data_IF_209581387881
#
_entry.id   IF_209581387881
#
_cell.length_a   1.000
_cell.length_b   1.000
_cell.length_c   1.000
_cell.angle_alpha   90.00
_cell.angle_beta   90.00
_cell.angle_gamma   90.00
#
_symmetry.space_group_name_H-M   'P 1'
#
loop_
_entity.id
_entity.type
_entity.pdbx_description
1 polymer ?
#
# COMPACT_ATOMS: atom_id res chain seq x y z
N UNK A 1 -0.33 -95.36 154.38
CA UNK A 1 0.88 -95.04 153.03
C UNK A 1 0.86 -94.87 151.97
N UNK A 2 0.41 -93.42 151.60
CA UNK A 2 1.40 -92.40 150.79
C UNK A 2 1.52 -91.99 149.47
N UNK A 3 1.25 -91.03 149.02
CA UNK A 3 1.72 -90.50 147.89
C UNK A 3 -0.13 -90.76 146.75
N UNK A 4 -0.93 -89.85 146.99
CA UNK A 4 -1.16 -88.58 146.11
C UNK A 4 -0.94 -88.64 144.91
N UNK A 5 -2.51 -87.79 144.34
CA UNK A 5 -2.79 -88.13 142.74
C UNK A 5 -2.65 -86.24 142.25
N UNK A 6 -2.39 -86.69 141.35
CA UNK A 6 -1.89 -85.07 139.93
C UNK A 6 -1.91 -85.83 138.57
N UNK A 7 -3.36 -86.12 138.15
CA UNK A 7 -4.30 -85.15 137.32
C UNK A 7 -3.53 -85.13 136.07
N UNK A 8 -4.82 -85.32 135.13
CA UNK A 8 -4.97 -85.79 133.74
C UNK A 8 -5.01 -84.39 132.96
N UNK A 9 -5.11 -83.14 133.37
CA UNK A 9 -5.42 -81.96 133.19
C UNK A 9 -4.19 -81.13 132.41
N UNK A 10 -2.73 -81.23 133.06
CA UNK A 10 -1.75 -80.70 133.21
C UNK A 10 -1.36 -81.30 131.62
N UNK A 11 -1.34 -82.64 130.79
CA UNK A 11 -0.79 -83.43 130.41
C UNK A 11 -1.40 -83.27 128.59
N UNK A 12 -3.17 -82.75 128.95
CA UNK A 12 -3.47 -82.62 128.03
C UNK A 12 -3.36 -80.63 127.19
N UNK A 13 -2.76 -79.99 127.83
CA UNK A 13 -2.14 -78.52 128.16
C UNK A 13 -1.23 -78.10 127.04
N UNK A 14 -0.12 -79.20 127.67
CA UNK A 14 1.18 -79.36 127.17
C UNK A 14 1.37 -79.89 125.75
N UNK A 15 0.31 -80.55 125.38
CA UNK A 15 0.60 -81.09 123.65
C UNK A 15 -0.51 -80.55 123.13
N UNK A 16 -1.37 -79.68 123.21
CA UNK A 16 -2.37 -78.85 122.32
C UNK A 16 -1.55 -77.18 121.94
N UNK A 17 -0.76 -76.84 122.94
CA UNK A 17 -0.28 -75.82 122.75
C UNK A 17 1.41 -75.71 121.59
N UNK A 18 2.03 -77.16 121.94
CA UNK A 18 2.93 -77.51 121.05
C UNK A 18 2.27 -78.24 119.51
N UNK A 19 1.21 -78.34 118.67
CA UNK A 19 0.93 -78.62 117.55
C UNK A 19 0.23 -77.00 117.24
N UNK A 20 -0.32 -76.62 117.61
CA UNK A 20 -0.39 -75.39 117.23
C UNK A 20 0.75 -74.60 116.41
N UNK A 21 1.56 -74.49 117.15
CA UNK A 21 3.11 -73.80 117.28
C UNK A 21 4.12 -74.59 115.51
N UNK A 22 3.62 -75.66 115.82
CA UNK A 22 4.33 -76.54 114.73
C UNK A 22 3.96 -76.40 113.35
N UNK A 23 2.04 -75.90 113.53
CA UNK A 23 1.65 -75.63 112.72
C UNK A 23 1.55 -74.36 111.80
N UNK A 24 1.80 -73.36 112.31
CA UNK A 24 1.95 -71.95 112.37
C UNK A 24 2.86 -72.03 111.77
N UNK A 25 4.57 -72.44 112.36
CA UNK A 25 5.67 -72.23 111.86
C UNK A 25 5.57 -73.11 110.38
N UNK A 26 5.13 -73.83 109.75
CA UNK A 26 5.22 -75.08 108.64
C UNK A 26 4.35 -74.23 107.64
N UNK A 27 2.93 -73.32 108.24
CA UNK A 27 2.10 -72.44 107.07
C UNK A 27 3.12 -71.36 107.02
N UNK A 28 3.83 -70.60 107.61
CA UNK A 28 4.49 -69.42 107.83
C UNK A 28 5.53 -69.80 106.59
N UNK A 29 6.12 -70.65 106.58
CA UNK A 29 7.35 -71.63 106.37
C UNK A 29 6.73 -71.90 104.17
N UNK A 30 5.73 -72.04 104.34
CA UNK A 30 5.22 -72.19 102.99
C UNK A 30 4.83 -71.14 102.22
N UNK A 31 4.11 -70.31 102.94
CA UNK A 31 3.80 -68.87 102.80
C UNK A 31 4.99 -68.11 102.18
N UNK A 32 5.74 -68.23 102.67
CA UNK A 32 7.03 -67.46 103.10
C UNK A 32 8.04 -67.87 101.24
N UNK A 33 7.84 -69.21 101.11
CA UNK A 33 7.85 -69.79 99.96
C UNK A 33 7.70 -69.54 98.66
N UNK A 34 6.25 -69.87 99.04
CA UNK A 34 4.51 -68.98 97.54
C UNK A 34 5.04 -67.42 97.54
N UNK A 35 5.85 -66.98 98.48
CA UNK A 35 5.58 -65.05 98.64
C UNK A 35 7.08 -65.12 97.36
N UNK A 36 8.37 -66.38 97.76
CA UNK A 36 9.64 -65.84 96.99
C UNK A 36 9.49 -66.54 95.63
N UNK A 37 8.53 -67.70 95.72
CA UNK A 37 8.05 -67.68 94.08
C UNK A 37 7.67 -66.34 92.62
N UNK A 38 6.20 -66.44 94.26
CA UNK A 38 5.70 -65.31 92.95
C UNK A 38 6.59 -63.58 93.18
N UNK A 39 7.77 -63.56 93.97
CA UNK A 39 8.44 -62.59 94.01
C UNK A 39 9.51 -62.80 92.33
N UNK A 40 10.14 -64.09 92.29
CA UNK A 40 10.96 -64.91 91.36
C UNK A 40 10.03 -64.34 90.35
N UNK A 41 8.87 -65.13 90.27
CA UNK A 41 8.05 -64.93 88.65
C UNK A 41 8.15 -63.29 88.23
N UNK A 42 7.39 -62.47 89.52
CA UNK A 42 6.89 -61.04 89.16
C UNK A 42 8.22 -60.75 88.84
N UNK A 43 9.28 -60.11 89.52
CA UNK A 43 10.82 -59.67 89.12
C UNK A 43 11.23 -60.41 87.75
N UNK A 44 11.19 -62.11 86.96
CA UNK A 44 11.17 -62.36 85.80
C UNK A 44 10.44 -62.04 84.77
N UNK A 45 9.29 -61.81 84.79
CA UNK A 45 8.17 -61.10 84.29
C UNK A 45 8.25 -59.55 83.54
N UNK A 46 8.53 -58.49 84.90
CA UNK A 46 9.15 -57.25 84.84
C UNK A 46 10.40 -57.39 84.10
N UNK A 47 11.37 -58.03 84.14
CA UNK A 47 12.63 -57.67 83.68
C UNK A 47 12.57 -58.44 81.95
N UNK A 48 11.98 -59.41 81.69
CA UNK A 48 11.82 -59.82 80.23
C UNK A 48 10.60 -58.73 79.63
N UNK A 49 9.71 -58.35 80.39
CA UNK A 49 8.97 -56.97 79.50
C UNK A 49 9.69 -55.83 79.76
N UNK A 50 10.43 -55.54 80.37
CA UNK A 50 10.88 -54.21 80.58
C UNK A 50 12.13 -54.26 79.56
N UNK A 51 12.66 -55.25 79.03
CA UNK A 51 14.15 -55.92 78.35
C UNK A 51 13.75 -55.63 76.61
N UNK A 52 12.20 -56.52 77.10
CA UNK A 52 11.54 -56.12 75.18
C UNK A 52 11.07 -55.05 74.92
N UNK A 53 10.78 -54.16 75.79
CA UNK A 53 10.14 -53.03 75.32
C UNK A 53 11.28 -52.09 75.27
N UNK A 54 12.46 -52.08 75.93
CA UNK A 54 13.64 -51.07 75.66
C UNK A 54 14.12 -52.02 74.48
N UNK A 55 14.46 -52.73 73.90
CA UNK A 55 14.88 -53.39 72.80
C UNK A 55 13.83 -52.79 71.29
N UNK A 56 12.09 -52.95 71.94
CA UNK A 56 11.44 -52.25 70.28
C UNK A 56 11.40 -51.08 71.06
N UNK A 57 11.90 -50.36 71.77
CA UNK A 57 12.08 -48.64 71.93
C UNK A 57 13.31 -48.32 71.19
N UNK A 58 14.02 -48.82 71.18
CA UNK A 58 15.63 -48.84 70.63
C UNK A 58 15.53 -48.40 69.22
N UNK A 59 15.13 -49.88 68.77
CA UNK A 59 14.55 -50.70 67.08
C UNK A 59 13.50 -49.23 66.92
N UNK A 60 12.66 -48.62 67.41
CA UNK A 60 11.28 -47.50 66.77
C UNK A 60 12.71 -46.64 66.82
N UNK A 61 13.17 -46.10 67.93
CA UNK A 61 14.26 -44.66 67.58
C UNK A 61 15.33 -44.87 66.39
N UNK A 62 15.40 -45.97 65.80
CA UNK A 62 16.22 -46.46 64.87
C UNK A 62 15.74 -46.12 63.69
N UNK A 63 14.88 -46.64 63.43
CA UNK A 63 13.68 -46.68 62.44
C UNK A 63 13.92 -45.04 61.85
N UNK A 64 12.58 -44.58 63.18
CA UNK A 64 12.44 -43.23 63.33
C UNK A 64 13.76 -42.33 62.53
N UNK A 65 14.88 -42.72 63.21
CA UNK A 65 16.05 -41.92 62.75
C UNK A 65 16.36 -42.06 61.52
N UNK A 66 15.99 -42.81 60.84
CA UNK A 66 16.16 -43.61 59.06
C UNK A 66 15.13 -42.94 58.45
N UNK A 67 14.01 -42.86 58.74
CA UNK A 67 13.22 -42.60 58.59
C UNK A 67 12.71 -40.66 58.12
N UNK A 68 13.41 -39.79 59.22
CA UNK A 68 13.96 -38.80 59.69
C UNK A 68 15.44 -38.52 57.91
N UNK A 69 16.20 -39.32 58.03
CA UNK A 69 16.92 -39.19 56.91
C UNK A 69 16.99 -39.54 56.00
N UNK A 70 16.11 -40.52 55.40
CA UNK A 70 15.20 -40.41 54.13
C UNK A 70 14.59 -39.56 53.55
N UNK A 71 13.46 -38.79 54.84
CA UNK A 71 12.65 -37.70 54.73
C UNK A 71 13.77 -36.49 53.81
N UNK A 72 14.57 -36.14 54.79
CA UNK A 72 16.03 -34.75 54.52
C UNK A 72 16.50 -35.26 53.20
N UNK A 73 16.80 -36.57 52.98
CA UNK A 73 17.52 -37.04 51.58
C UNK A 73 16.58 -36.79 50.16
N UNK A 74 15.07 -36.57 50.92
CA UNK A 74 14.51 -36.62 49.97
C UNK A 74 13.63 -35.27 49.22
N UNK A 75 13.94 -34.72 50.29
CA UNK A 75 13.64 -33.17 50.37
C UNK A 75 14.55 -32.22 49.81
N UNK A 76 15.94 -32.80 50.02
CA UNK A 76 17.15 -32.57 49.43
C UNK A 76 17.29 -32.16 47.60
N UNK A 77 17.01 -34.01 47.75
CA UNK A 77 16.64 -34.27 46.21
C UNK A 77 15.93 -33.19 45.21
N UNK A 78 14.42 -33.51 45.94
CA UNK A 78 13.66 -32.85 45.24
C UNK A 78 13.81 -31.20 45.05
N UNK A 79 14.47 -30.44 46.22
CA UNK A 79 14.96 -28.93 45.61
C UNK A 79 16.18 -29.08 44.71
N UNK A 80 17.10 -30.07 44.56
CA UNK A 80 17.76 -30.35 43.19
C UNK A 80 17.48 -30.27 42.39
N UNK A 81 16.29 -30.79 41.74
CA UNK A 81 15.56 -31.44 40.68
C UNK A 81 14.63 -30.53 40.74
N UNK A 82 13.96 -29.65 41.63
CA UNK A 82 13.13 -28.33 41.04
C UNK A 82 14.38 -27.69 40.20
N UNK A 83 15.31 -27.37 41.29
CA UNK A 83 15.94 -26.26 41.16
C UNK A 83 16.96 -26.13 39.54
N UNK A 84 17.35 -27.64 39.49
CA UNK A 84 18.07 -28.01 37.98
C UNK A 84 17.36 -27.51 36.78
N UNK A 85 15.78 -28.56 36.83
CA UNK A 85 14.91 -28.72 35.99
C UNK A 85 14.08 -27.15 35.73
N UNK A 86 14.20 -26.24 36.70
CA UNK A 86 14.02 -25.04 36.60
C UNK A 86 14.89 -23.61 35.86
N UNK A 87 16.04 -23.98 36.17
CA UNK A 87 17.20 -23.46 35.62
C UNK A 87 17.38 -23.65 34.06
N UNK A 88 17.45 -25.33 33.76
CA UNK A 88 17.29 -26.37 32.51
C UNK A 88 16.42 -25.89 31.66
N UNK A 89 15.36 -25.38 32.21
CA UNK A 89 13.91 -25.04 31.48
C UNK A 89 14.39 -23.34 31.16
N UNK A 90 14.67 -22.36 32.28
CA UNK A 90 15.21 -20.78 31.97
C UNK A 90 16.07 -20.97 30.98
N UNK A 91 17.10 -21.49 30.47
CA UNK A 91 17.99 -21.52 29.66
C UNK A 91 18.08 -22.17 28.51
N UNK A 92 16.90 -23.36 28.53
CA UNK A 92 16.09 -23.46 27.36
C UNK A 92 15.01 -22.55 26.57
N UNK A 93 13.92 -21.59 27.31
CA UNK A 93 14.10 -20.82 27.08
C UNK A 93 14.51 -20.28 26.28
N UNK A 94 15.42 -19.55 27.27
CA UNK A 94 16.27 -17.87 26.69
C UNK A 94 16.70 -18.41 25.47
N UNK A 95 17.07 -19.49 25.23
CA UNK A 95 17.46 -19.86 23.86
C UNK A 95 16.74 -20.23 23.02
N UNK A 96 15.75 -20.67 23.21
CA UNK A 96 14.58 -20.82 21.99
C UNK A 96 14.17 -19.07 21.40
N UNK A 97 14.03 -17.80 22.96
CA UNK A 97 13.86 -16.75 22.47
C UNK A 97 14.81 -15.94 21.58
N UNK A 98 15.92 -16.37 21.68
CA UNK A 98 16.90 -16.42 21.24
C UNK A 98 17.37 -16.55 19.52
N UNK A 99 16.79 -17.77 19.47
CA UNK A 99 16.68 -18.29 18.49
C UNK A 99 15.88 -18.17 17.41
N UNK A 100 14.08 -17.42 18.18
CA UNK A 100 13.45 -17.19 17.47
C UNK A 100 13.16 -15.97 16.86
N UNK A 101 14.14 -15.04 17.93
CA UNK A 101 14.63 -13.51 17.45
C UNK A 101 15.25 -13.92 16.33
N UNK A 102 16.46 -14.15 16.27
CA UNK A 102 17.19 -14.48 15.22
C UNK A 102 16.82 -15.61 13.93
N UNK A 103 15.51 -16.21 13.74
CA UNK A 103 14.52 -16.66 13.00
C UNK A 103 14.12 -15.37 12.22
N UNK A 104 13.46 -14.50 13.30
CA UNK A 104 12.91 -13.13 12.34
C UNK A 104 13.64 -12.42 11.83
N UNK A 105 14.61 -11.84 12.24
CA UNK A 105 15.92 -10.83 11.31
C UNK A 105 15.94 -11.50 10.36
N UNK A 106 16.58 -13.00 10.55
CA UNK A 106 16.87 -13.96 8.92
C UNK A 106 15.97 -13.91 8.08
N UNK A 107 14.51 -13.78 8.61
CA UNK A 107 12.88 -13.70 7.74
C UNK A 107 13.48 -12.31 7.14
N UNK A 108 13.63 -11.32 7.86
CA UNK A 108 13.70 -9.77 7.57
C UNK A 108 14.80 -9.78 6.56
N UNK A 109 15.76 -10.12 6.85
CA UNK A 109 17.05 -9.83 5.92
C UNK A 109 16.43 -10.97 4.33
N UNK A 110 16.10 -11.88 4.47
CA UNK A 110 16.14 -12.82 3.48
C UNK A 110 14.41 -12.21 2.45
N UNK A 111 13.46 -11.53 3.63
CA UNK A 111 12.29 -10.81 2.37
C UNK A 111 12.80 -9.75 1.85
N UNK A 112 13.81 -8.78 2.64
CA UNK A 112 14.71 -7.82 1.65
C UNK A 112 15.22 -8.01 0.70
N UNK A 113 16.28 -9.26 0.65
CA UNK A 113 16.92 -9.87 -0.28
C UNK A 113 16.24 -10.13 -1.48
N UNK A 114 14.84 -10.98 -1.17
CA UNK A 114 14.03 -11.25 -2.38
C UNK A 114 13.19 -9.87 -3.03
N UNK A 115 12.68 -9.41 -2.41
CA UNK A 115 12.53 -7.93 -2.90
C UNK A 115 13.77 -7.13 -3.62
N UNK A 116 15.20 -7.09 -3.30
CA UNK A 116 16.12 -6.79 -4.17
C UNK A 116 16.27 -7.91 -5.64
N UNK A 117 16.16 -8.80 -5.66
CA UNK A 117 16.22 -9.48 -6.44
C UNK A 117 14.89 -9.09 -7.60
N UNK A 118 13.98 -9.04 -7.22
CA UNK A 118 12.66 -8.76 -7.73
C UNK A 118 12.87 -7.64 -9.07
N UNK A 119 13.97 -6.07 -7.77
CA UNK A 119 13.75 -5.33 -8.68
C UNK A 119 15.34 -5.56 -9.49
N UNK A 120 15.93 -6.37 -9.01
CA UNK A 120 16.89 -6.32 -10.07
C UNK A 120 16.79 -7.02 -11.28
N UNK A 121 15.54 -8.26 -11.09
CA UNK A 121 14.84 -9.18 -12.42
C UNK A 121 13.88 -7.83 -13.26
N UNK A 122 13.60 -6.84 -12.40
CA UNK A 122 12.52 -6.05 -12.95
C UNK A 122 13.21 -5.29 -13.76
N UNK A 123 14.39 -4.37 -13.31
CA UNK A 123 15.35 -3.62 -13.97
C UNK A 123 15.65 -4.07 -15.58
N UNK A 124 16.05 -5.03 -15.00
CA UNK A 124 17.09 -5.96 -15.99
C UNK A 124 15.62 -6.67 -17.23
N UNK A 125 14.59 -6.51 -17.02
CA UNK A 125 13.44 -7.00 -18.18
C UNK A 125 13.34 -5.71 -18.48
N UNK A 126 13.02 -4.17 -18.01
CA UNK A 126 13.13 -2.76 -17.98
C UNK A 126 14.10 -2.64 -19.56
N UNK A 127 15.03 -3.04 -19.40
CA UNK A 127 16.31 -3.18 -20.25
C UNK A 127 16.07 -3.57 -22.26
N UNK A 128 15.29 -4.73 -21.87
CA UNK A 128 14.67 -5.47 -22.90
C UNK A 128 13.66 -4.82 -23.78
N UNK A 129 12.43 -4.35 -22.47
CA UNK A 129 10.91 -4.02 -22.89
C UNK A 129 11.23 -2.87 -23.83
N UNK A 130 12.45 -1.68 -23.43
CA UNK A 130 12.45 -0.44 -23.76
C UNK A 130 13.57 -0.80 -25.10
N UNK A 131 14.05 -1.69 -25.73
CA UNK A 131 14.38 -2.34 -26.73
C UNK A 131 12.94 -2.64 -27.80
N UNK A 132 12.40 -3.29 -27.01
CA UNK A 132 10.82 -3.83 -27.88
C UNK A 132 9.93 -2.85 -27.76
N UNK A 133 9.85 -2.20 -27.49
CA UNK A 133 8.88 -0.31 -27.26
C UNK A 133 7.76 -0.71 -26.91
N UNK A 134 7.66 -1.68 -25.82
CA UNK A 134 6.13 -2.49 -25.13
C UNK A 134 6.04 -1.29 -23.82
N UNK A 135 5.61 0.18 -24.35
CA UNK A 135 5.52 1.66 -23.42
C UNK A 135 4.72 1.37 -22.38
N UNK A 136 3.49 0.41 -22.20
CA UNK A 136 2.51 -0.37 -21.52
C UNK A 136 3.57 -0.91 -20.57
N UNK A 137 3.91 -1.83 -20.89
CA UNK A 137 4.34 -3.39 -20.18
C UNK A 137 5.57 -2.32 -19.07
N UNK A 138 6.43 -1.37 -19.43
CA UNK A 138 7.61 -0.68 -18.97
C UNK A 138 6.91 0.26 -17.93
N UNK A 139 5.64 0.97 -18.00
CA UNK A 139 4.74 1.71 -17.25
C UNK A 139 4.37 0.76 -16.23
N UNK A 140 4.15 -0.42 -16.58
CA UNK A 140 3.35 -1.39 -15.06
C UNK A 140 4.69 -1.88 -14.08
N UNK A 141 6.07 -2.17 -15.28
CA UNK A 141 7.13 -2.75 -14.33
C UNK A 141 7.36 -1.70 -13.35
N UNK A 142 7.61 -0.42 -14.10
CA UNK A 142 8.29 0.74 -13.31
C UNK A 142 7.07 1.32 -11.84
N UNK A 143 6.09 0.69 -12.20
CA UNK A 143 5.01 0.84 -11.62
C UNK A 143 5.23 -0.19 -10.12
N UNK A 144 5.46 -1.03 -10.21
CA UNK A 144 6.03 -2.38 -9.78
C UNK A 144 7.23 -2.08 -9.24
N UNK A 145 8.13 -1.47 -9.56
CA UNK A 145 9.26 -1.17 -9.14
C UNK A 145 8.89 -0.03 -8.16
N UNK A 146 8.34 0.93 -8.26
CA UNK A 146 7.70 2.22 -7.59
C UNK A 146 7.46 1.26 -6.18
N UNK A 147 6.43 0.70 -5.85
CA UNK A 147 5.87 0.47 -4.90
C UNK A 147 6.72 -1.19 -4.04
N UNK A 148 7.51 -1.43 -4.58
CA UNK A 148 8.35 -2.09 -4.29
C UNK A 148 9.93 -1.64 -3.23
N UNK A 149 10.22 0.04 -4.25
CA UNK A 149 11.38 0.50 -3.11
C UNK A 149 10.58 1.55 -2.55
N UNK A 150 9.16 1.89 -2.05
CA UNK A 150 8.39 2.38 -0.94
C UNK A 150 8.37 1.63 0.12
N UNK A 151 8.10 0.64 -0.20
CA UNK A 151 8.22 -0.41 0.78
C UNK A 151 9.73 -1.16 1.70
N UNK A 152 10.95 -0.37 1.08
CA UNK A 152 11.79 -0.96 2.00
C UNK A 152 12.21 0.62 3.05
N UNK A 153 12.84 0.54 3.76
CA UNK A 153 13.18 0.99 4.68
C UNK A 153 14.40 1.78 4.70
N UNK A 154 14.16 3.17 4.92
CA UNK A 154 14.94 4.23 4.17
C UNK A 154 15.86 4.40 5.32
N UNK A 155 16.38 3.97 6.16
CA UNK A 155 17.97 3.51 7.02
C UNK A 155 17.96 2.34 7.37
N UNK A 156 19.28 2.35 7.54
CA UNK A 156 19.97 1.28 7.17
C UNK A 156 21.89 1.09 6.33
N UNK A 157 22.23 0.22 7.04
CA UNK A 157 23.80 -0.16 6.33
C UNK A 157 23.50 -0.22 4.45
N UNK A 158 22.42 -0.88 4.48
CA UNK A 158 22.41 -1.26 3.05
C UNK A 158 21.67 0.32 2.56
N UNK A 159 21.48 1.45 2.91
CA UNK A 159 20.78 2.90 2.78
C UNK A 159 21.48 3.03 1.61
N UNK A 160 22.60 2.66 1.13
CA UNK A 160 23.68 2.94 -0.26
C UNK A 160 23.12 2.24 -1.30
N UNK A 161 22.70 1.10 -0.92
CA UNK A 161 22.27 0.12 -2.22
C UNK A 161 21.09 0.48 -2.56
N UNK A 162 20.12 1.09 -1.49
CA UNK A 162 18.54 1.40 -1.74
C UNK A 162 18.38 2.55 -2.53
N UNK A 163 19.72 3.89 -2.17
CA UNK A 163 19.82 5.00 -2.57
C UNK A 163 20.58 4.81 -4.13
N UNK A 164 21.71 4.17 -4.39
CA UNK A 164 21.69 3.56 -5.52
C UNK A 164 20.84 3.35 -6.50
N UNK A 165 19.93 2.45 -6.16
CA UNK A 165 18.86 1.67 -6.77
C UNK A 165 17.88 2.94 -7.24
N UNK A 166 17.69 3.23 -6.16
CA UNK A 166 16.21 4.68 -6.14
C UNK A 166 17.17 5.71 -7.13
N UNK A 167 18.03 6.24 -7.20
CA UNK A 167 18.50 6.82 -8.57
C UNK A 167 18.47 6.15 -9.29
N UNK A 168 19.19 5.19 -9.67
CA UNK A 168 18.81 4.31 -11.03
C UNK A 168 17.58 4.26 -11.61
N UNK A 169 16.42 3.64 -10.82
CA UNK A 169 15.06 3.91 -11.24
C UNK A 169 14.53 5.49 -11.24
N UNK A 170 15.07 5.98 -10.69
CA UNK A 170 14.41 7.65 -11.28
C UNK A 170 15.24 8.26 -12.06
N UNK A 171 16.56 7.67 -12.40
CA UNK A 171 16.99 8.12 -13.71
C UNK A 171 16.87 7.29 -15.25
N UNK A 172 16.16 6.03 -14.57
CA UNK A 172 15.39 5.07 -15.61
C UNK A 172 14.09 5.66 -15.96
N UNK A 173 13.34 5.97 -14.94
CA UNK A 173 12.10 6.63 -14.82
C UNK A 173 12.03 8.08 -16.52
N UNK A 174 13.21 8.91 -16.08
CA UNK A 174 13.38 9.76 -15.77
C UNK A 174 13.96 10.02 -17.70
N UNK A 175 14.25 9.30 -18.28
CA UNK A 175 15.02 7.79 -19.51
C UNK A 175 13.49 8.21 -20.27
N UNK A 176 13.03 7.04 -19.75
CA UNK A 176 11.36 6.76 -20.56
C UNK A 176 10.43 8.20 -20.31
N UNK A 177 10.35 8.67 -19.62
CA UNK A 177 9.74 10.49 -19.61
C UNK A 177 10.54 10.95 -21.19
N UNK A 178 12.06 11.18 -20.73
CA UNK A 178 12.73 11.64 -22.52
C UNK A 178 12.35 10.84 -23.60
N UNK A 179 11.68 9.81 -23.23
CA UNK A 179 12.14 9.00 -24.49
C UNK A 179 10.27 9.01 -25.02
N UNK A 180 9.55 9.54 -24.27
CA UNK A 180 8.23 9.88 -24.57
C UNK A 180 8.08 11.28 -25.36
N UNK A 181 8.54 12.08 -24.40
CA UNK A 181 8.81 13.76 -24.89
C UNK A 181 9.24 13.92 -26.00
N UNK A 182 10.70 12.69 -26.66
CA UNK A 182 11.42 13.19 -27.82
C UNK A 182 9.67 12.18 -28.98
N UNK A 183 9.11 11.24 -28.68
CA UNK A 183 8.20 11.25 -29.43
C UNK A 183 7.11 11.87 -30.04
N UNK A 184 6.47 12.66 -28.61
CA UNK A 184 5.84 13.56 -28.83
C UNK A 184 6.35 15.03 -29.77
N UNK A 185 8.01 15.18 -29.69
CA UNK A 185 8.34 16.45 -30.19
C UNK A 185 8.76 15.45 -31.90
N UNK A 186 8.66 14.62 -31.98
CA UNK A 186 8.99 13.68 -33.40
C UNK A 186 7.70 13.99 -33.93
N UNK A 187 6.59 13.67 -33.28
CA UNK A 187 4.96 13.98 -33.92
C UNK A 187 4.70 15.52 -34.10
N UNK A 188 4.85 16.40 -33.11
CA UNK A 188 4.12 17.68 -33.47
C UNK A 188 6.06 18.78 -33.27
N UNK A 189 6.23 19.13 -34.70
CA UNK A 189 7.55 20.02 -34.66
C UNK A 189 6.62 21.24 -35.37
N UNK A 190 6.92 22.62 -34.47
CA UNK A 190 6.81 23.66 -34.45
C UNK A 190 7.96 24.55 -35.32
N UNK A 191 8.38 25.04 -36.42
CA UNK A 191 9.26 26.29 -36.85
C UNK A 191 8.21 27.19 -36.42
N UNK A 192 8.33 28.78 -35.52
CA UNK A 192 8.32 29.64 -35.44
C UNK A 192 9.16 30.66 -35.68
N UNK A 193 9.36 31.59 -36.73
CA UNK A 193 10.19 32.52 -36.76
C UNK A 193 10.67 33.29 -34.98
N UNK A 194 12.07 33.63 -35.02
CA UNK A 194 12.42 33.86 -33.67
C UNK A 194 12.07 35.48 -32.69
N UNK A 195 11.53 35.97 -34.10
CA UNK A 195 10.65 37.18 -33.18
C UNK A 195 9.40 37.16 -32.96
N UNK A 196 8.43 37.64 -31.87
CA UNK A 196 7.34 37.54 -31.40
C UNK A 196 6.93 38.84 -32.28
N UNK A 197 7.30 39.24 -33.44
CA UNK A 197 6.71 40.27 -34.20
C UNK A 197 5.08 39.97 -34.07
N UNK A 198 4.06 40.64 -33.45
CA UNK A 198 2.92 40.37 -33.49
C UNK A 198 2.39 40.62 -35.18
N UNK A 199 2.80 42.09 -35.34
CA UNK A 199 2.39 42.91 -36.32
C UNK A 199 2.69 42.74 -37.94
N UNK A 200 3.49 41.49 -38.02
CA UNK A 200 3.73 41.48 -39.39
C UNK A 200 2.99 40.42 -40.19
N UNK A 201 3.03 40.20 -41.17
CA UNK A 201 2.28 39.77 -41.84
C UNK A 201 3.62 38.38 -42.53
N UNK A 202 4.39 38.69 -42.42
CA UNK A 202 5.72 37.96 -43.13
C UNK A 202 6.24 37.05 -41.92
N UNK A 203 6.46 37.15 -40.75
CA UNK A 203 6.28 36.60 -39.41
C UNK A 203 5.44 35.04 -39.23
N UNK A 204 3.93 35.57 -39.38
CA UNK A 204 3.19 34.34 -39.70
C UNK A 204 3.28 33.75 -41.08
N UNK A 205 3.87 33.87 -42.32
CA UNK A 205 4.36 33.14 -43.46
C UNK A 205 4.87 31.99 -43.46
N UNK A 206 5.75 32.24 -41.91
CA UNK A 206 7.43 31.32 -41.54
C UNK A 206 6.94 30.76 -41.01
N UNK A 207 5.01 30.08 -40.43
CA UNK A 207 5.03 29.83 -39.32
C UNK A 207 4.43 28.19 -39.71
N UNK A 208 5.07 27.30 -39.07
CA UNK A 208 4.49 25.60 -40.14
C UNK A 208 4.27 24.86 -38.57
N UNK A 209 3.15 23.99 -39.14
CA UNK A 209 3.32 23.22 -37.65
C UNK A 209 2.88 22.05 -38.55
N UNK A 210 4.19 21.13 -38.17
CA UNK A 210 4.30 19.63 -38.83
C UNK A 210 3.75 18.61 -37.84
N UNK A 211 2.82 18.00 -38.25
CA UNK A 211 2.57 16.90 -37.68
C UNK A 211 2.49 15.39 -38.26
N UNK A 212 3.77 14.22 -38.02
CA UNK A 212 3.37 13.16 -38.39
C UNK A 212 2.76 12.61 -38.75
N UNK A 213 1.70 12.26 -39.60
CA UNK A 213 0.92 11.41 -39.99
C UNK A 213 0.90 9.92 -39.97
N UNK A 214 2.54 9.50 -40.10
CA UNK A 214 2.64 8.00 -39.71
C UNK A 214 2.50 7.36 -38.44
N UNK A 215 1.27 7.05 -38.78
CA UNK A 215 0.55 5.62 -37.84
C UNK A 215 1.60 4.84 -37.41
N UNK A 216 2.28 5.07 -36.54
CA UNK A 216 3.59 3.92 -35.97
C UNK A 216 2.58 3.33 -34.84
N UNK A 217 2.48 2.34 -34.86
CA UNK A 217 2.10 1.95 -33.06
C UNK A 217 2.72 2.42 -31.74
N UNK A 218 4.04 2.29 -31.75
CA UNK A 218 4.90 2.79 -31.17
C UNK A 218 4.00 4.13 -30.44
N UNK A 219 3.60 5.50 -31.63
CA UNK A 219 3.35 6.94 -30.93
C UNK A 219 1.73 6.51 -30.02
N UNK A 220 0.45 5.52 -30.78
CA UNK A 220 -0.32 5.34 -30.03
C UNK A 220 -0.04 5.02 -28.58
N UNK A 221 0.86 3.96 -28.43
CA UNK A 221 1.52 3.35 -27.26
C UNK A 221 1.88 4.34 -26.47
N UNK A 222 2.69 5.11 -27.24
CA UNK A 222 3.39 6.33 -26.28
C UNK A 222 2.13 7.68 -25.52
N UNK A 223 1.18 7.31 -27.00
CA UNK A 223 0.03 8.71 -25.87
C UNK A 223 -0.83 7.67 -24.77
N UNK A 224 -0.93 6.79 -24.91
CA UNK A 224 -1.89 5.93 -23.65
C UNK A 224 -1.05 5.98 -22.66
N UNK A 225 0.12 5.67 -22.87
CA UNK A 225 0.73 5.69 -21.27
C UNK A 225 1.37 7.00 -20.87
N UNK A 226 1.67 8.32 -22.08
CA UNK A 226 1.08 9.75 -21.28
C UNK A 226 -0.06 9.75 -20.71
N UNK A 227 -1.41 9.63 -21.33
CA UNK A 227 -2.41 9.72 -20.36
C UNK A 227 -2.55 8.73 -19.28
N UNK A 228 -2.54 7.58 -18.83
CA UNK A 228 -1.86 6.53 -17.56
C UNK A 228 -0.93 7.59 -16.73
N UNK A 229 -0.02 8.48 -17.47
CA UNK A 229 1.09 9.36 -16.39
C UNK A 229 0.24 10.66 -16.08
N UNK A 230 -1.00 11.35 -16.67
CA UNK A 230 -1.34 12.35 -16.72
C UNK A 230 -0.69 13.55 -17.14
N UNK A 231 0.38 13.21 -17.88
CA UNK A 231 1.63 13.89 -18.62
C UNK A 231 0.59 14.69 -19.91
N UNK A 232 -0.29 13.84 -20.83
CA UNK A 232 -1.29 14.06 -21.81
C UNK A 232 -1.73 15.56 -21.88
N UNK A 233 -2.41 15.70 -20.67
CA UNK A 233 -3.03 16.62 -20.16
C UNK A 233 -2.00 18.58 -20.53
N UNK A 234 -1.26 18.26 -19.84
CA UNK A 234 -0.25 19.71 -20.00
C UNK A 234 0.21 19.44 -20.97
N UNK A 235 0.70 18.64 -21.53
CA UNK A 235 1.28 18.34 -23.32
C UNK A 235 -0.07 19.22 -24.38
N UNK A 236 -1.14 18.83 -24.33
CA UNK A 236 -2.28 19.29 -24.91
C UNK A 236 -2.77 20.35 -24.41
N UNK A 237 -2.56 21.14 -23.30
CA UNK A 237 -2.12 22.56 -22.73
C UNK A 237 -1.74 23.33 -23.52
N UNK A 238 -0.47 22.99 -23.28
CA UNK A 238 0.60 23.82 -24.09
C UNK A 238 0.30 23.23 -25.63
N UNK A 239 0.32 22.78 -26.20
CA UNK A 239 -0.17 22.90 -27.47
C UNK A 239 -1.53 23.57 -27.74
N UNK A 240 -2.45 23.30 -27.38
CA UNK A 240 -3.47 24.20 -27.65
C UNK A 240 -3.70 25.80 -27.07
N UNK A 241 -2.86 26.43 -25.82
CA UNK A 241 -2.48 27.71 -26.46
C UNK A 241 -1.34 27.77 -27.49
N UNK A 242 -0.53 27.29 -27.98
CA UNK A 242 0.22 27.33 -29.40
C UNK A 242 -0.97 27.31 -30.65
N UNK A 243 -0.85 26.81 -30.54
CA UNK A 243 -2.63 26.44 -32.06
C UNK A 243 -3.15 28.04 -31.62
N UNK A 244 -3.75 28.19 -30.76
CA UNK A 244 -4.64 29.52 -30.81
C UNK A 244 -3.81 30.25 -31.04
N UNK A 245 -2.75 30.81 -30.51
CA UNK A 245 -1.76 31.87 -30.94
C UNK A 245 -1.08 31.72 -32.06
N UNK A 246 -0.44 31.02 -32.40
CA UNK A 246 -0.08 30.46 -33.84
C UNK A 246 -0.78 30.46 -35.12
N UNK A 247 -1.97 29.77 -35.15
CA UNK A 247 -2.71 29.23 -36.55
C UNK A 247 -3.89 30.25 -35.76
N UNK A 248 -5.28 30.37 -34.93
CA UNK A 248 -6.34 30.57 -34.97
C UNK A 248 -6.05 32.45 -35.02
N UNK A 249 -5.15 33.02 -34.13
CA UNK A 249 -5.03 34.41 -33.81
C UNK A 249 -4.88 34.80 -35.01
N UNK A 250 -3.94 34.66 -36.36
CA UNK A 250 -3.39 35.29 -37.27
C UNK A 250 -4.68 34.84 -38.80
N UNK A 251 -5.61 33.78 -38.43
CA UNK A 251 -6.85 33.97 -39.25
C UNK A 251 -7.62 34.87 -39.12
N UNK A 252 -7.94 35.63 -37.60
CA UNK A 252 -8.83 36.06 -37.11
C UNK A 252 -8.42 37.60 -37.10
N UNK A 253 -7.10 37.87 -37.19
CA UNK A 253 -6.25 39.47 -37.22
C UNK A 253 -6.00 39.69 -38.79
N UNK A 254 -5.80 38.64 -39.80
CA UNK A 254 -5.09 38.92 -40.87
C UNK A 254 -5.97 38.44 -41.92
N UNK A 255 -6.87 39.10 -42.39
CA UNK A 255 -7.96 38.51 -43.87
C UNK A 255 -6.97 38.22 -45.20
N UNK A 256 -5.61 38.41 -45.23
CA UNK A 256 -5.09 37.96 -45.92
C UNK A 256 -4.29 36.75 -45.93
N UNK A 257 -4.30 35.89 -44.44
CA UNK A 257 -3.65 34.81 -44.75
C UNK A 257 -4.75 33.99 -45.22
N UNK A 258 -4.39 32.72 -45.81
CA UNK A 258 -5.04 31.48 -45.73
C UNK A 258 -4.37 30.47 -45.17
N UNK A 259 -4.80 29.64 -44.64
CA UNK A 259 -4.52 28.25 -43.80
C UNK A 259 -4.26 27.50 -45.08
N UNK A 260 -3.09 26.75 -45.16
CA UNK A 260 -2.88 26.31 -46.20
C UNK A 260 -2.36 24.38 -45.40
N UNK A 261 -2.85 23.66 -46.18
CA UNK A 261 -2.43 22.00 -45.97
C UNK A 261 -1.89 21.22 -46.61
N UNK A 262 -0.36 21.09 -46.77
CA UNK A 262 -0.29 20.27 -47.45
C UNK A 262 0.23 18.75 -46.35
N UNK A 263 -0.44 17.43 -47.55
CA UNK A 263 -0.02 15.95 -46.78
C UNK A 263 1.23 15.65 -47.72
N UNK A 264 2.22 15.59 -47.19
CA UNK A 264 3.21 14.43 -48.10
C UNK A 264 3.72 13.25 -47.27
N UNK A 265 2.51 12.58 -47.49
CA UNK A 265 2.28 11.11 -46.92
C UNK A 265 2.98 10.85 -45.87
N UNK A 266 3.84 11.19 -45.30
CA UNK A 266 3.98 10.57 -43.67
C UNK A 266 4.26 12.12 -42.63
N UNK A 267 4.05 13.16 -42.60
CA UNK A 267 3.88 14.54 -42.45
C UNK A 267 2.19 15.22 -43.20
N UNK A 268 1.60 15.68 -42.08
CA UNK A 268 0.84 16.47 -42.72
C UNK A 268 1.66 18.41 -42.15
N UNK A 269 1.90 19.05 -42.98
CA UNK A 269 2.17 20.30 -42.71
C UNK A 269 0.39 21.48 -42.90
N UNK A 270 1.02 22.14 -41.77
CA UNK A 270 0.13 22.98 -41.97
C UNK A 270 1.06 24.91 -41.92
N UNK A 271 0.83 25.39 -42.65
CA UNK A 271 1.20 26.87 -43.12
C UNK A 271 0.29 28.03 -43.45
N UNK A 272 0.65 29.16 -44.06
CA UNK A 272 0.03 29.93 -44.01
C UNK A 272 0.71 30.75 -45.34
N UNK A 273 -0.82 31.17 -46.68
CA UNK A 273 -0.25 31.61 -47.62
C UNK A 273 -0.74 32.81 -47.91
N UNK A 274 -0.50 33.67 -48.69
CA UNK A 274 -0.92 35.24 -48.62
C UNK A 274 -2.26 35.14 -49.90
N UNK A 275 -3.10 35.57 -49.74
CA UNK A 275 -4.18 35.86 -50.29
C UNK A 275 -3.61 36.70 -51.10
N UNK A 276 -3.67 36.88 -52.37
CA UNK A 276 -3.88 37.73 -53.21
C UNK A 276 -4.87 38.66 -53.69
N UNK A 277 -6.12 38.11 -53.20
CA UNK A 277 -7.46 38.94 -53.22
C UNK A 277 -7.14 40.07 -52.86
N UNK A 278 -7.70 41.64 -53.43
CA UNK A 278 -7.27 43.12 -53.19
C UNK A 278 -8.92 43.07 -52.15
N UNK A 279 -9.37 41.94 -50.99
CA UNK A 279 -10.54 42.38 -50.27
C UNK A 279 -9.88 42.57 -48.81
N UNK A 280 -10.09 43.97 -48.68
CA UNK A 280 -9.74 44.40 -47.43
C UNK A 280 -10.18 44.17 -46.12
N UNK A 281 -11.17 43.74 -45.90
CA UNK A 281 -12.07 43.06 -45.19
C UNK A 281 -12.56 41.45 -45.13
N UNK A 282 -12.37 40.55 -44.10
CA UNK A 282 -12.32 39.47 -43.94
C UNK A 282 -13.94 39.35 -43.52
N UNK A 283 -14.67 38.11 -44.68
CA UNK A 283 -16.49 38.22 -43.39
C UNK A 283 -16.31 37.43 -42.67
N UNK A 284 -17.19 37.13 -41.64
CA UNK A 284 -17.24 36.41 -40.54
C UNK A 284 -17.23 35.23 -41.35
N UNK A 285 -18.24 34.85 -42.16
CA UNK A 285 -18.65 33.84 -42.70
C UNK A 285 -17.21 32.90 -43.00
N UNK A 286 -16.04 33.57 -43.99
CA UNK A 286 -15.20 33.26 -44.61
C UNK A 286 -14.06 32.24 -43.20
N UNK A 287 -13.77 33.74 -42.25
CA UNK A 287 -12.72 33.59 -41.44
C UNK A 287 -13.75 32.10 -40.64
N UNK A 288 -14.36 31.95 -40.26
CA UNK A 288 -15.28 30.53 -39.52
C UNK A 288 -15.17 29.41 -40.50
N UNK A 289 -15.68 29.46 -41.18
CA UNK A 289 -14.87 28.03 -42.65
C UNK A 289 -13.59 28.19 -42.49
N UNK A 290 -12.74 28.65 -42.14
CA UNK A 290 -11.07 28.82 -42.56
C UNK A 290 -10.80 28.16 -41.11
N UNK A 291 -11.61 28.55 -40.20
CA UNK A 291 -11.38 27.56 -38.70
C UNK A 291 -11.57 26.32 -38.54
N UNK A 292 -12.99 26.30 -39.07
CA UNK A 292 -13.56 24.50 -38.94
C UNK A 292 -12.81 23.99 -40.10
N UNK A 293 -12.20 24.66 -41.35
CA UNK A 293 -11.06 23.69 -42.34
C UNK A 293 -10.16 23.13 -41.47
N UNK A 294 -9.37 23.98 -40.80
CA UNK A 294 -8.30 23.83 -40.04
C UNK A 294 -8.53 22.75 -38.74
N UNK A 295 -9.90 22.56 -38.05
CA UNK A 295 -10.13 21.98 -37.35
C UNK A 295 -10.28 20.62 -38.15
N UNK A 296 -10.87 20.65 -39.20
CA UNK A 296 -11.65 19.19 -40.08
C UNK A 296 -9.76 18.76 -40.07
N UNK A 297 -9.05 19.35 -40.71
CA UNK A 297 -7.99 19.15 -41.22
C UNK A 297 -6.63 18.22 -40.60
N UNK A 298 -6.70 18.91 -39.05
CA UNK A 298 -6.43 18.90 -37.63
C UNK A 298 -6.23 17.25 -37.28
N UNK A 299 -8.19 16.97 -37.33
CA UNK A 299 -8.79 16.18 -36.79
C UNK A 299 -8.60 14.80 -37.47
N UNK A 300 -8.48 14.73 -38.55
CA UNK A 300 -7.89 14.11 -39.51
C UNK A 300 -6.50 13.33 -39.56
N UNK A 301 -5.41 14.57 -39.19
CA UNK A 301 -4.26 14.26 -39.29
C UNK A 301 -3.85 13.44 -37.52
N UNK A 302 -4.72 14.09 -36.76
CA UNK A 302 -4.00 13.40 -35.55
C UNK A 302 -4.85 13.17 -34.32
N UNK A 303 -6.13 13.53 -34.60
CA UNK A 303 -7.05 13.71 -33.38
C UNK A 303 -8.54 12.84 -33.73
N UNK A 304 -8.45 11.94 -34.56
CA UNK A 304 -8.90 10.94 -35.16
C UNK A 304 -8.50 9.63 -34.39
N UNK A 305 -7.26 9.25 -34.25
CA UNK A 305 -6.50 8.31 -33.27
C UNK A 305 -7.49 8.10 -31.75
N UNK A 306 -8.36 7.10 -32.10
CA UNK A 306 -8.61 6.49 -31.00
C UNK A 306 -7.86 5.77 -30.15
N UNK A 307 -7.58 6.59 -28.81
CA UNK A 307 -6.85 6.08 -27.91
C UNK A 307 -7.77 4.87 -27.19
N UNK A 308 -7.44 3.36 -27.22
CA UNK A 308 -7.92 2.40 -26.44
C UNK A 308 -7.45 2.76 -25.10
N UNK A 309 -8.86 2.87 -24.34
CA UNK A 309 -9.16 2.87 -23.10
C UNK A 309 -8.33 2.15 -22.39
N UNK A 310 -7.64 2.86 -21.37
CA UNK A 310 -7.27 1.63 -20.29
C UNK A 310 -8.04 1.14 -19.70
N UNK A 311 -8.07 -0.30 -19.43
CA UNK A 311 -9.21 -1.22 -19.04
C UNK A 311 -9.82 -0.39 -17.79
N UNK A 312 -11.14 -1.05 -17.59
CA UNK A 312 -12.37 -0.84 -16.47
C UNK A 312 -13.38 0.37 -17.40
N UNK A 313 -13.87 0.39 -17.96
CA UNK A 313 -15.83 0.83 -18.11
C UNK A 313 -15.25 2.62 -18.22
N UNK A 314 -14.66 3.08 -18.35
CA UNK A 314 -14.53 5.05 -18.52
C UNK A 314 -14.54 4.50 -20.09
N UNK A 315 -15.47 5.74 -20.49
CA UNK A 315 -15.89 6.25 -22.18
C UNK A 315 -14.45 6.70 -22.46
N UNK A 316 -14.34 5.93 -23.65
CA UNK A 316 -13.46 6.21 -24.36
C UNK A 316 -13.11 7.81 -24.68
N UNK A 317 -12.63 8.83 -24.43
CA UNK A 317 -12.77 9.78 -24.46
C UNK A 317 -10.98 9.94 -26.04
N UNK A 318 -11.48 10.68 -26.81
CA UNK A 318 -10.60 10.80 -27.96
C UNK A 318 -10.05 12.44 -27.49
N UNK A 319 -8.29 12.77 -28.26
CA UNK A 319 -7.76 13.36 -28.37
C UNK A 319 -8.18 14.97 -28.29
N UNK A 320 -9.37 14.73 -29.38
CA UNK A 320 -10.31 16.08 -30.18
C UNK A 320 -11.41 16.73 -28.87
N UNK A 321 -11.71 15.57 -27.86
CA UNK A 321 -12.91 16.29 -26.81
C UNK A 321 -11.83 16.70 -25.55
N UNK A 322 -10.40 16.08 -25.39
CA UNK A 322 -9.93 16.80 -24.48
C UNK A 322 -8.65 18.02 -24.77
N UNK A 323 -8.95 18.14 -26.09
CA UNK A 323 -8.11 19.90 -26.79
C UNK A 323 -9.53 20.45 -27.00
N UNK A 324 -10.61 20.09 -27.39
CA UNK A 324 -11.79 20.80 -27.28
C UNK A 324 -11.93 21.25 -25.75
N UNK A 325 -12.15 21.19 -25.09
CA UNK A 325 -12.23 21.72 -23.97
C UNK A 325 -11.58 22.22 -23.02
N UNK A 326 -9.95 22.35 -23.71
CA UNK A 326 -9.20 23.39 -23.43
C UNK A 326 -8.95 24.42 -23.86
N UNK A 327 -9.60 24.39 -25.43
CA UNK A 327 -9.33 25.71 -26.35
C UNK A 327 -10.79 26.27 -26.42
N UNK A 328 -12.30 25.63 -26.06
CA UNK A 328 -13.48 26.47 -26.65
C UNK A 328 -13.23 27.66 -25.91
N UNK A 329 -13.42 27.87 -24.26
CA UNK A 329 -13.76 29.20 -23.74
C UNK A 329 -12.70 30.33 -24.24
N UNK A 330 -11.40 29.57 -24.95
CA UNK A 330 -10.01 31.12 -25.23
C UNK A 330 -10.68 31.30 -26.52
N UNK A 331 -10.94 30.01 -27.78
CA UNK A 331 -11.79 30.04 -28.82
C UNK A 331 -12.68 31.07 -28.77
N UNK A 332 -13.94 30.93 -28.21
CA UNK A 332 -14.81 31.67 -28.32
C UNK A 332 -15.14 33.15 -27.30
N UNK A 333 -13.60 33.44 -26.84
CA UNK A 333 -13.59 34.55 -25.88
C UNK A 333 -13.26 35.55 -27.43
N UNK A 334 -12.17 34.85 -28.16
CA UNK A 334 -11.29 35.73 -29.35
C UNK A 334 -12.33 35.84 -30.42
N UNK A 335 -13.51 34.64 -30.67
CA UNK A 335 -14.47 35.20 -31.68
C UNK A 335 -15.59 36.29 -31.91
N UNK A 336 -15.73 36.01 -30.02
CA UNK A 336 -16.51 36.79 -29.86
C UNK A 336 -16.52 38.39 -29.39
N UNK A 337 -14.80 38.77 -29.48
CA UNK A 337 -14.50 39.94 -28.96
C UNK A 337 -13.90 40.96 -30.28
N UNK A 338 -12.75 39.63 -31.31
CA UNK A 338 -12.49 40.46 -32.26
C UNK A 338 -13.28 40.16 -33.60
N UNK A 339 -14.29 39.57 -33.45
CA UNK A 339 -15.67 39.54 -34.69
C UNK A 339 -16.68 39.73 -34.71
N UNK A 340 -17.26 39.02 -33.50
CA UNK A 340 -18.67 39.32 -33.29
C UNK A 340 -19.55 40.73 -32.63
N UNK A 341 -18.38 41.19 -31.71
CA UNK A 341 -19.08 42.50 -31.29
C UNK A 341 -19.07 43.21 -32.44
N UNK A 342 -18.16 43.51 -33.35
CA UNK A 342 -17.98 44.47 -34.43
C UNK A 342 -19.23 44.53 -35.39
N UNK A 343 -19.94 42.96 -35.66
CA UNK A 343 -20.74 42.95 -35.97
C UNK A 343 -22.27 42.96 -36.00
N UNK A 344 -22.41 43.72 -34.39
CA UNK A 344 -24.01 43.53 -33.73
C UNK A 344 -24.18 44.49 -34.74
N UNK A 345 -25.77 44.16 -35.22
CA UNK A 345 -26.28 44.88 -36.02
C UNK A 345 -26.88 46.26 -35.10
N UNK A 346 -26.88 47.11 -35.91
CA UNK A 346 -27.37 48.87 -35.52
C UNK A 346 -28.57 49.19 -36.32
N UNK A 347 -29.11 48.13 -37.35
CA UNK A 347 -30.00 48.86 -38.52
C UNK A 347 -30.80 47.73 -39.03
N UNK A 348 -32.12 47.40 -39.01
CA UNK A 348 -32.71 46.32 -39.88
C UNK A 348 -32.12 46.10 -41.14
N UNK A 349 -31.46 46.46 -42.22
CA UNK A 349 -31.28 45.48 -42.93
C UNK A 349 -29.63 45.39 -42.47
N UNK A 350 -29.14 45.87 -41.44
CA UNK A 350 -28.06 44.87 -40.92
C UNK A 350 -28.21 43.59 -40.27
N UNK A 351 -29.68 43.55 -39.68
CA UNK A 351 -29.99 42.00 -39.54
C UNK A 351 -30.43 40.94 -40.01
N UNK A 352 -30.34 41.16 -41.28
CA UNK A 352 -30.61 39.99 -42.36
C UNK A 352 -29.00 39.41 -42.56
N UNK A 353 -28.18 40.72 -42.46
CA UNK A 353 -26.82 40.27 -42.55
C UNK A 353 -26.11 39.28 -41.75
N UNK A 354 -27.13 39.69 -40.57
CA UNK A 354 -26.41 38.72 -38.73
C UNK A 354 -27.57 37.71 -39.52
N UNK A 355 -28.58 37.38 -40.03
CA UNK A 355 -28.98 36.02 -39.95
C UNK A 355 -28.41 34.89 -40.75
N UNK A 356 -27.34 35.71 -41.86
CA UNK A 356 -26.40 34.79 -42.25
C UNK A 356 -25.10 34.55 -41.95
N UNK A 357 -24.83 35.40 -40.86
CA UNK A 357 -23.80 35.27 -40.05
C UNK A 357 -24.50 33.85 -38.63
N UNK A 358 -25.22 33.82 -38.50
CA UNK A 358 -26.12 33.07 -37.58
C UNK A 358 -25.69 31.40 -38.15
N UNK A 359 -26.18 31.29 -39.31
CA UNK A 359 -26.35 30.28 -39.69
C UNK A 359 -24.88 30.03 -40.48
N UNK A 360 -24.02 30.44 -40.72
CA UNK A 360 -22.19 30.29 -40.25
C UNK A 360 -22.16 29.52 -39.10
N UNK A 361 -22.49 30.29 -38.12
CA UNK A 361 -21.89 30.01 -36.79
C UNK A 361 -22.40 28.71 -36.88
N UNK A 362 -23.97 28.19 -36.77
CA UNK A 362 -24.31 27.33 -36.67
C UNK A 362 -23.46 25.80 -37.20
N UNK A 363 -23.20 26.22 -38.36
CA UNK A 363 -22.92 25.36 -39.32
C UNK A 363 -21.02 25.18 -38.51
N UNK A 364 -20.76 25.67 -38.48
CA UNK A 364 -18.81 25.99 -37.68
C UNK A 364 -18.99 25.40 -36.62
N UNK A 365 -20.30 25.22 -35.59
CA UNK A 365 -20.62 24.35 -34.25
C UNK A 365 -20.73 22.86 -34.68
N UNK A 366 -21.72 22.56 -35.55
CA UNK A 366 -21.92 21.04 -36.61
C UNK A 366 -20.60 20.23 -36.75
N UNK A 367 -19.52 21.59 -37.45
CA UNK A 367 -18.59 21.26 -37.90
C UNK A 367 -17.85 20.31 -36.31
N UNK A 368 -17.25 21.28 -35.48
CA UNK A 368 -17.01 21.08 -34.54
C UNK A 368 -17.48 19.94 -33.57
N UNK A 369 -18.83 19.88 -33.45
CA UNK A 369 -19.14 18.27 -32.75
C UNK A 369 -19.01 17.31 -33.79
N UNK A 370 -18.99 17.33 -34.85
CA UNK A 370 -19.23 15.85 -35.86
C UNK A 370 -17.04 15.77 -36.10
N UNK A 371 -16.32 16.50 -35.53
CA UNK A 371 -15.17 16.26 -35.59
C UNK A 371 -14.66 15.93 -34.03
N UNK A 372 -15.57 15.96 -32.90
CA UNK A 372 -15.67 15.82 -31.68
C UNK A 372 -14.69 16.64 -30.55
N UNK A 373 -14.26 18.14 -30.75
CA UNK A 373 -14.22 18.60 -30.36
C UNK A 373 -15.37 19.78 -29.04
N UNK A 374 -16.30 19.43 -29.68
CA UNK A 374 -17.40 19.75 -28.83
C UNK A 374 -18.15 19.13 -28.15
N UNK A 375 -18.57 19.01 -27.09
CA UNK A 375 -20.30 17.87 -27.12
C UNK A 375 -21.20 19.32 -26.91
N UNK A 376 -22.44 18.03 -27.50
CA UNK A 376 -23.66 18.79 -28.23
C UNK A 376 -24.44 19.66 -27.15
N UNK A 377 -24.14 19.86 -25.85
CA UNK A 377 -24.83 21.18 -24.84
C UNK A 377 -23.69 21.63 -24.17
N UNK A 378 -22.67 22.16 -24.64
CA UNK A 378 -21.87 23.06 -24.22
C UNK A 378 -22.27 24.67 -24.49
N UNK A 379 -22.30 25.70 -23.68
CA UNK A 379 -22.49 27.04 -23.87
C UNK A 379 -21.93 27.37 -25.48
N UNK A 380 -22.95 27.97 -25.96
CA UNK A 380 -22.40 27.67 -27.88
C UNK A 380 -22.55 29.15 -28.31
N UNK A 381 -22.07 29.77 -29.19
CA UNK A 381 -21.33 31.11 -29.67
C UNK A 381 -23.21 31.39 -30.34
N UNK A 382 -23.82 30.57 -30.55
CA UNK A 382 -25.35 30.32 -30.85
C UNK A 382 -26.22 31.48 -29.57
N UNK A 383 -25.75 30.49 -28.15
CA UNK A 383 -26.49 31.49 -27.16
C UNK A 383 -26.10 32.46 -27.20
N UNK A 384 -25.07 33.23 -27.45
CA UNK A 384 -24.88 34.49 -27.48
C UNK A 384 -25.23 35.22 -28.72
N UNK A 385 -25.69 34.82 -29.87
CA UNK A 385 -25.79 35.30 -31.00
C UNK A 385 -27.09 35.95 -30.63
N UNK A 386 -28.04 34.49 -30.23
CA UNK A 386 -28.83 34.47 -30.15
C UNK A 386 -29.72 35.93 -28.63
N UNK A 387 -28.52 35.92 -27.92
CA UNK A 387 -28.87 37.30 -26.90
C UNK A 387 -29.03 38.65 -27.50
N UNK A 388 -28.41 38.63 -28.65
CA UNK A 388 -28.27 40.06 -28.94
C UNK A 388 -29.71 40.44 -30.12
N UNK A 389 -29.59 39.54 -30.70
CA UNK A 389 -30.91 39.08 -31.50
C UNK A 389 -32.13 39.32 -30.91
N UNK A 390 -32.07 38.90 -29.67
CA UNK A 390 -33.78 39.00 -28.27
C UNK A 390 -33.55 41.01 -28.20
N UNK A 391 -32.27 41.18 -27.59
CA UNK A 391 -31.85 42.12 -27.43
C UNK A 391 -32.41 43.28 -28.18
N UNK A 392 -31.82 43.18 -29.80
CA UNK A 392 -32.23 44.00 -31.25
C UNK A 392 -33.93 43.82 -30.45
N UNK A 393 -34.47 42.89 -31.04
CA UNK A 393 -35.71 42.73 -30.88
C UNK A 393 -36.71 43.42 -29.61
N UNK A 394 -35.73 43.14 -28.13
CA UNK A 394 -36.80 44.40 -27.31
C UNK A 394 -36.40 45.68 -27.33
N UNK A 395 -35.86 46.05 -28.14
CA UNK A 395 -35.67 47.81 -28.66
C UNK A 395 -36.64 48.36 -29.47
N UNK A 396 -36.53 47.19 -30.53
CA UNK A 396 -38.26 47.84 -30.69
C UNK A 396 -39.55 47.79 -30.15
#
# INVERSE_FOLDING_TARGET
MAAVGASFVTDVLQKSGRLEKEDLQTSVGNLSRKADDVKTRVYSLILKQYTEFKQSCDLTMEMNSKVQELSTEMNSLNEKIKGDVETQLQKANSLYTDLSEQLTETNLIINVLKKLCQIHDSMSKLSLLKICKAYDKVLQILQLVKSLLDDLPRSGAESKIFRTMRAEYLTEYSEFLQTLDRLWNKSIIWQTTTTPSWDNIDGHLKTELTISTSDTADIKLALQTMQSLKLLDEKLNRFGKKFLQFIIRPIVIFPRLKPVHNQTGEACIFSFSKDLTKSSKLGITIMLERIGQTFEQLSEAFMNRSIPGSNDGQEQRSLASMLGEIIWSSLTEIIIKDCLEKCVPKTSSQLEKYEDTLASIAKFETTLITTGYLEENTDTLQAYCKNVTTHFSNKK
#
